data_IF_430161378605
#
_entry.id   IF_430161378605
#
_cell.length_a   1.000
_cell.length_b   1.000
_cell.length_c   1.000
_cell.angle_alpha   90.00
_cell.angle_beta   90.00
_cell.angle_gamma   90.00
#
_symmetry.space_group_name_H-M   'P 1'
#
loop_
_entity.id
_entity.type
_entity.pdbx_description
1 polymer ?
#
# COMPACT_ATOMS: atom_id res chain seq x y z
N UNK A 1 17.84 -3.84 -28.62
CA UNK A 1 17.44 -4.84 -28.47
C UNK A 1 15.35 -4.21 -28.97
N UNK A 2 14.95 -3.42 -30.05
CA UNK A 2 14.18 -3.28 -30.38
C UNK A 2 12.62 -3.77 -29.53
N UNK A 3 12.05 -3.46 -28.43
CA UNK A 3 10.77 -3.94 -27.71
C UNK A 3 9.76 -3.83 -28.55
N UNK A 4 9.77 -5.37 -29.69
CA UNK A 4 8.71 -5.84 -29.96
C UNK A 4 7.00 -5.73 -29.08
N UNK A 5 6.39 -5.30 -28.64
CA UNK A 5 5.02 -5.05 -28.18
C UNK A 5 4.13 -6.03 -28.42
N UNK A 6 4.19 -6.34 -30.09
CA UNK A 6 2.99 -6.48 -30.64
C UNK A 6 3.65 -8.05 -30.92
N UNK A 7 4.72 -8.58 -30.28
CA UNK A 7 5.22 -10.00 -30.83
C UNK A 7 4.23 -11.07 -30.14
N UNK A 8 4.22 -11.59 -30.82
CA UNK A 8 3.10 -12.91 -30.20
C UNK A 8 3.72 -13.81 -29.29
N UNK A 9 2.60 -14.31 -28.67
CA UNK A 9 3.32 -15.08 -27.31
C UNK A 9 2.34 -16.27 -27.00
N UNK A 10 2.61 -17.35 -26.65
CA UNK A 10 2.02 -18.36 -26.78
C UNK A 10 0.76 -17.96 -25.78
N UNK A 11 -0.45 -18.21 -26.46
CA UNK A 11 -2.04 -17.55 -25.57
C UNK A 11 -1.91 -18.63 -24.40
N UNK A 12 -1.95 -18.57 -23.21
CA UNK A 12 -2.44 -18.82 -21.86
C UNK A 12 -3.88 -18.67 -21.80
N UNK A 13 -4.51 -20.30 -22.22
CA UNK A 13 -6.03 -20.54 -22.21
C UNK A 13 -6.40 -20.11 -20.88
N UNK A 14 -6.13 -19.73 -19.83
CA UNK A 14 -6.86 -19.71 -18.31
C UNK A 14 -6.26 -18.54 -18.04
N UNK A 15 -6.45 -18.31 -16.83
CA UNK A 15 -6.08 -16.91 -16.13
C UNK A 15 -5.26 -17.14 -15.35
N UNK A 16 -4.35 -16.00 -15.91
CA UNK A 16 -3.04 -16.01 -15.55
C UNK A 16 -2.85 -16.01 -13.61
N UNK A 17 -2.00 -16.54 -12.98
CA UNK A 17 -1.50 -16.41 -11.62
C UNK A 17 -2.62 -15.26 -10.70
N UNK A 18 -1.77 -14.12 -11.33
CA UNK A 18 -2.29 -12.59 -10.97
C UNK A 18 -4.10 -12.46 -10.69
N UNK A 19 -4.34 -12.92 -11.69
CA UNK A 19 -6.05 -12.72 -11.91
C UNK A 19 -6.16 -13.76 -11.00
N UNK A 20 -6.38 -14.66 -11.01
CA UNK A 20 -6.73 -15.71 -9.99
C UNK A 20 -7.05 -15.38 -8.55
N UNK A 21 -5.76 -15.25 -7.98
CA UNK A 21 -4.91 -14.55 -6.92
C UNK A 21 -6.36 -13.02 -6.53
N UNK A 22 -6.04 -12.32 -7.43
CA UNK A 22 -7.40 -11.24 -7.37
C UNK A 22 -9.29 -10.95 -7.28
N UNK A 23 -9.46 -12.69 -8.37
CA UNK A 23 -10.95 -13.36 -8.58
C UNK A 23 -11.22 -13.75 -6.59
N UNK A 24 -9.93 -14.63 -6.08
CA UNK A 24 -10.35 -15.12 -4.77
C UNK A 24 -10.23 -13.50 -4.13
N UNK A 25 -9.78 -12.81 -4.03
CA UNK A 25 -9.22 -12.07 -3.39
C UNK A 25 -11.26 -10.87 -3.30
N UNK A 26 -11.75 -10.89 -4.27
CA UNK A 26 -12.43 -10.21 -4.96
C UNK A 26 -14.33 -11.07 -4.23
N UNK A 27 -14.15 -12.71 -4.44
CA UNK A 27 -14.80 -13.15 -3.98
C UNK A 27 -14.94 -13.42 -2.15
N UNK A 28 -14.05 -13.47 -1.86
CA UNK A 28 -13.53 -13.12 -0.46
C UNK A 28 -14.07 -12.15 0.56
N UNK A 29 -14.06 -10.74 -0.51
CA UNK A 29 -14.10 -9.54 0.06
C UNK A 29 -15.91 -9.44 -0.42
N UNK A 30 -16.89 -9.57 -1.46
CA UNK A 30 -17.97 -9.77 -1.56
C UNK A 30 -18.42 -10.70 -1.10
N UNK A 31 -17.63 -11.79 -0.26
CA UNK A 31 -18.82 -12.77 0.89
C UNK A 31 -18.97 -11.77 2.25
N UNK A 32 -17.44 -10.73 2.50
CA UNK A 32 -17.82 -9.59 3.81
C UNK A 32 -18.57 -9.15 3.27
N UNK A 33 -18.85 -8.40 2.91
CA UNK A 33 -19.94 -7.71 2.23
C UNK A 33 -21.19 -7.64 2.29
N UNK A 34 -21.83 -9.13 2.12
CA UNK A 34 -22.96 -9.79 1.96
C UNK A 34 -23.18 -9.82 3.49
N UNK A 35 -22.20 -10.48 4.22
CA UNK A 35 -22.34 -10.86 6.22
C UNK A 35 -22.42 -9.92 6.29
N UNK A 36 -21.99 -8.49 6.25
CA UNK A 36 -21.75 -7.38 6.78
C UNK A 36 -22.57 -6.18 6.08
N UNK A 37 -23.83 -6.51 5.47
CA UNK A 37 -24.38 -5.76 4.76
C UNK A 37 -25.27 -5.21 5.48
N UNK A 38 -26.15 -5.32 6.64
CA UNK A 38 -26.73 -3.77 7.48
C UNK A 38 -25.84 -3.20 8.26
N UNK A 39 -24.49 -3.59 7.88
CA UNK A 39 -23.88 -2.34 8.36
C UNK A 39 -22.48 -1.59 7.48
N UNK A 40 -22.99 -2.05 6.51
CA UNK A 40 -22.10 -1.00 5.75
C UNK A 40 -22.95 0.09 5.01
N UNK A 41 -22.20 1.13 4.61
CA UNK A 41 -23.12 2.34 4.22
C UNK A 41 -23.79 2.19 2.58
N UNK A 42 -23.16 1.70 1.96
CA UNK A 42 -23.18 1.53 0.31
C UNK A 42 -22.69 0.43 0.08
N UNK A 43 -23.86 -1.20 0.53
CA UNK A 43 -23.03 -2.32 0.14
C UNK A 43 -23.63 -2.62 -1.44
N UNK A 44 -24.44 -2.02 -1.66
CA UNK A 44 -24.55 -2.34 -2.90
C UNK A 44 -24.19 -1.39 -4.52
N UNK A 45 -23.12 -0.73 -4.00
CA UNK A 45 -22.33 -0.15 -4.97
C UNK A 45 -20.85 -0.82 -4.99
N UNK A 46 -20.49 -1.33 -3.31
CA UNK A 46 -19.52 -2.21 -3.20
C UNK A 46 -19.99 -3.48 -4.20
N UNK A 47 -20.51 -4.22 -4.51
CA UNK A 47 -21.06 -5.18 -5.07
C UNK A 47 -21.61 -5.18 -6.60
N UNK A 48 -21.81 -3.80 -7.23
CA UNK A 48 -21.37 -3.26 -8.44
C UNK A 48 -19.90 -3.14 -8.52
N UNK A 49 -19.22 -3.02 -8.33
CA UNK A 49 -17.87 -2.14 -8.31
C UNK A 49 -17.25 -3.84 -8.98
N UNK A 50 -17.10 -4.60 -7.14
CA UNK A 50 -16.77 -5.69 -7.79
C UNK A 50 -17.31 -7.41 -9.03
N UNK A 51 -18.61 -6.85 -9.34
CA UNK A 51 -18.91 -7.13 -10.68
C UNK A 51 -18.38 -6.56 -11.69
N UNK A 52 -17.92 -5.13 -11.84
CA UNK A 52 -17.24 -4.38 -12.68
C UNK A 52 -16.01 -5.02 -12.59
N UNK A 53 -15.24 -5.62 -11.64
CA UNK A 53 -13.62 -5.79 -11.94
C UNK A 53 -13.53 -7.27 -12.69
N UNK A 54 -14.70 -8.08 -12.07
CA UNK A 54 -14.88 -9.00 -12.32
C UNK A 54 -15.08 -9.37 -14.25
N UNK A 55 -15.81 -7.80 -14.55
CA UNK A 55 -16.46 -8.23 -16.18
C UNK A 55 -15.49 -7.43 -16.58
N UNK A 56 -14.57 -6.29 -16.37
CA UNK A 56 -13.07 -6.03 -17.04
C UNK A 56 -12.11 -7.42 -16.95
N UNK A 57 -12.30 -8.08 -15.81
CA UNK A 57 -10.92 -8.94 -15.46
C UNK A 57 -11.57 -10.49 -17.16
N UNK A 58 -12.61 -10.36 -17.21
CA UNK A 58 -13.19 -11.87 -18.10
C UNK A 58 -13.14 -10.76 -19.60
N UNK A 59 -13.25 -9.41 -19.91
CA UNK A 59 -12.91 -8.52 -20.93
C UNK A 59 -11.47 -8.35 -21.91
N UNK A 60 -10.54 -8.22 -20.86
CA UNK A 60 -9.15 -8.60 -21.17
C UNK A 60 -8.91 -10.20 -21.55
N UNK A 61 -9.07 -11.03 -20.61
CA UNK A 61 -8.92 -12.57 -21.29
C UNK A 61 -9.70 -12.87 -22.67
N UNK A 62 -10.86 -12.01 -22.54
CA UNK A 62 -11.39 -12.24 -24.47
C UNK A 62 -10.11 -11.31 -25.48
N UNK A 63 -10.41 -10.31 -24.54
CA UNK A 63 -8.93 -9.51 -25.72
C UNK A 63 -7.61 -10.06 -26.19
N UNK A 64 -7.00 -10.66 -25.07
CA UNK A 64 -6.33 -11.62 -24.98
C UNK A 64 -5.86 -12.84 -25.31
N UNK A 65 -7.05 -13.52 -25.40
CA UNK A 65 -7.44 -14.67 -26.37
C UNK A 65 -7.59 -14.07 -28.25
N UNK A 66 -7.71 -13.35 -28.63
CA UNK A 66 -8.15 -12.42 -29.67
C UNK A 66 -7.05 -12.23 -30.52
N UNK A 67 -5.88 -11.35 -29.84
CA UNK A 67 -5.07 -10.59 -29.96
C UNK A 67 -3.72 -11.32 -28.90
N UNK A 68 -3.15 -12.53 -28.78
CA UNK A 68 -2.05 -12.26 -28.15
C UNK A 68 -0.39 -12.19 -28.41
N UNK A 69 -0.70 -11.15 -27.63
CA UNK A 69 1.05 -10.95 -27.60
C UNK A 69 1.30 -9.78 -26.44
N UNK A 70 2.42 -9.54 -26.18
CA UNK A 70 3.06 -9.09 -25.07
C UNK A 70 2.34 -7.65 -24.44
N UNK A 71 1.92 -7.16 -25.21
CA UNK A 71 1.56 -5.54 -24.93
C UNK A 71 -0.11 -5.97 -24.09
N UNK A 72 -1.06 -7.09 -24.64
CA UNK A 72 -2.21 -7.80 -24.46
C UNK A 72 -2.06 -8.24 -23.27
N UNK A 73 -1.45 -9.09 -22.77
CA UNK A 73 -0.77 -9.76 -21.46
C UNK A 73 -0.09 -8.83 -20.86
N UNK A 74 0.63 -7.23 -20.97
CA UNK A 74 0.63 -7.23 -19.86
C UNK A 74 -0.42 -5.90 -19.79
N UNK A 75 -1.30 -5.47 -20.48
CA UNK A 75 -2.24 -5.16 -19.83
C UNK A 75 -3.36 -5.54 -19.11
N UNK A 76 -3.38 -7.27 -19.36
CA UNK A 76 -4.35 -8.20 -18.29
C UNK A 76 -3.69 -8.16 -17.17
N UNK A 77 -2.31 -8.03 -16.81
CA UNK A 77 -1.88 -8.19 -15.33
C UNK A 77 -1.60 -6.68 -14.74
N UNK A 78 -1.27 -5.63 -15.55
CA UNK A 78 -1.18 -4.38 -14.98
C UNK A 78 -2.52 -3.75 -14.41
N UNK A 79 -3.79 -3.97 -14.91
CA UNK A 79 -5.00 -3.54 -14.81
C UNK A 79 -5.00 -4.40 -13.13
N UNK A 80 -4.63 -5.92 -13.27
CA UNK A 80 -4.80 -5.96 -11.66
C UNK A 80 -4.01 -5.68 -10.76
N UNK A 81 -3.14 -4.44 -10.85
CA UNK A 81 -2.33 -3.79 -10.28
C UNK A 81 -2.69 -2.80 -10.23
N UNK A 82 -3.60 -2.02 -11.31
CA UNK A 82 -3.87 -0.76 -10.93
C UNK A 82 -5.53 -0.99 -10.31
N UNK A 83 -6.26 -2.14 -10.29
CA UNK A 83 -7.17 -2.22 -8.94
C UNK A 83 -6.87 -2.22 -7.66
N UNK A 84 -5.98 -2.50 -7.13
CA UNK A 84 -5.15 -1.82 -5.87
C UNK A 84 -5.64 -0.62 -5.21
N UNK A 85 -5.20 0.22 -6.25
CA UNK A 85 -6.22 1.57 -5.87
C UNK A 85 -7.34 2.01 -5.60
N UNK A 86 -8.03 0.54 -6.20
CA UNK A 86 -9.89 0.48 -5.22
C UNK A 86 -9.87 -0.34 -4.13
N UNK A 87 -8.77 -0.80 -3.99
CA UNK A 87 -9.17 -2.03 -2.88
C UNK A 87 -8.42 -1.40 -1.73
N UNK A 88 -7.52 -0.39 -1.89
CA UNK A 88 -6.77 -0.03 -0.81
C UNK A 88 -8.28 0.91 -0.12
N UNK A 89 -8.99 1.80 -0.18
CA UNK A 89 -10.29 2.76 0.48
C UNK A 89 -10.84 1.34 0.57
N UNK A 90 -11.26 0.63 -0.05
CA UNK A 90 -11.97 -0.20 0.34
C UNK A 90 -11.74 -1.23 1.68
N UNK A 91 -11.19 -1.17 1.81
CA UNK A 91 -10.12 -1.99 3.45
C UNK A 91 -11.07 -1.18 4.56
N UNK A 92 -11.60 0.31 4.58
CA UNK A 92 -11.73 1.21 5.22
C UNK A 92 -13.29 0.68 5.52
N UNK A 93 -13.84 0.31 5.17
CA UNK A 93 -15.22 0.13 4.96
C UNK A 93 -15.34 -0.87 5.74
N UNK A 94 -14.68 -2.04 5.39
CA UNK A 94 -14.29 -2.81 6.74
C UNK A 94 -13.79 -2.69 8.08
N UNK A 95 -12.85 -2.18 7.76
CA UNK A 95 -11.86 -1.70 9.25
C UNK A 95 -12.98 -0.72 10.30
N UNK A 96 -13.99 0.03 9.94
CA UNK A 96 -14.28 0.83 10.36
C UNK A 96 -15.53 0.34 11.54
N UNK A 97 -15.80 -0.76 11.10
CA UNK A 97 -16.87 -1.43 11.94
C UNK A 97 -16.28 -2.03 13.56
N UNK A 98 -14.83 -1.91 13.24
CA UNK A 98 -13.72 -1.87 14.73
C UNK A 98 -13.83 -1.22 15.12
N UNK A 99 -13.58 -1.20 16.56
CA UNK A 99 -13.01 -0.17 17.74
C UNK A 99 -11.51 -0.02 16.92
N UNK A 100 -11.14 1.18 17.03
CA UNK A 100 -9.73 1.82 16.39
C UNK A 100 -8.75 1.65 17.63
N UNK A 101 -7.47 1.07 17.06
CA UNK A 101 -6.36 0.71 18.04
C UNK A 101 -5.63 1.78 18.09
N UNK A 102 -5.07 3.08 17.84
CA UNK A 102 -4.50 3.63 17.72
C UNK A 102 -3.60 4.07 19.24
N UNK A 103 -5.20 3.94 20.10
CA UNK A 103 -4.43 3.93 21.54
C UNK A 103 -2.98 3.11 22.16
N UNK A 104 -3.26 1.66 21.36
CA UNK A 104 -2.78 0.54 22.12
C UNK A 104 -1.26 0.74 21.11
N UNK A 105 -1.35 1.50 19.70
CA UNK A 105 0.22 1.77 18.73
C UNK A 105 1.01 2.46 19.66
N UNK A 106 0.55 3.63 19.98
CA UNK A 106 0.47 4.74 20.59
C UNK A 106 1.29 4.69 21.86
N UNK A 107 0.47 4.07 22.57
CA UNK A 107 0.94 3.11 24.20
C UNK A 107 2.07 2.13 24.43
N UNK A 108 2.29 1.25 23.21
CA UNK A 108 3.40 0.64 22.83
C UNK A 108 4.49 1.26 22.40
N UNK A 109 4.32 2.34 21.60
CA UNK A 109 5.81 3.25 21.22
C UNK A 109 6.21 4.15 22.33
N UNK A 110 5.17 4.69 22.88
CA UNK A 110 5.61 5.74 24.15
C UNK A 110 6.86 4.24 25.33
N UNK A 111 5.89 3.24 25.82
CA UNK A 111 6.52 2.27 26.54
C UNK A 111 8.38 1.37 25.87
N UNK A 112 7.94 1.39 24.47
CA UNK A 112 9.13 0.74 24.00
C UNK A 112 9.96 1.86 23.72
N UNK A 113 10.28 3.60 23.44
CA UNK A 113 11.20 4.39 22.92
C UNK A 113 11.27 5.76 23.92
N UNK A 114 10.30 5.28 24.70
CA UNK A 114 9.84 6.71 25.97
C UNK A 114 9.62 7.80 25.15
N UNK A 115 9.23 7.64 23.89
CA UNK A 115 9.25 8.82 23.21
C UNK A 115 7.72 8.49 22.26
N UNK A 116 7.14 9.45 21.19
CA UNK A 116 6.74 9.45 20.28
C UNK A 116 7.58 9.67 19.11
N UNK A 117 8.16 8.46 18.58
CA UNK A 117 9.18 8.75 17.38
C UNK A 117 8.73 10.25 16.42
N UNK A 118 7.45 9.44 16.01
CA UNK A 118 7.03 10.36 14.82
C UNK A 118 6.74 12.03 15.40
N UNK A 119 6.72 12.16 16.20
CA UNK A 119 6.75 13.85 16.79
C UNK A 119 8.15 14.34 16.53
N UNK A 120 8.88 13.29 17.61
CA UNK A 120 10.33 13.92 17.92
C UNK A 120 11.32 14.04 16.53
N UNK A 121 10.62 13.02 15.53
CA UNK A 121 11.54 12.71 14.54
C UNK A 121 11.56 14.38 13.82
N UNK A 122 10.05 14.91 13.62
CA UNK A 122 10.05 15.89 12.66
C UNK A 122 10.22 17.20 13.51
N UNK A 123 9.89 17.18 14.75
CA UNK A 123 10.34 18.34 15.42
C UNK A 123 12.28 18.60 15.15
N UNK A 124 12.87 17.42 15.54
CA UNK A 124 14.42 17.55 15.17
C UNK A 124 14.86 17.87 13.90
N UNK A 125 14.32 17.64 13.00
CA UNK A 125 14.73 18.10 11.46
C UNK A 125 13.84 18.55 10.36
N UNK A 126 13.20 19.81 10.98
CA UNK A 126 12.17 20.96 10.35
C UNK A 126 12.56 21.23 9.05
N UNK A 127 13.98 21.63 8.90
CA UNK A 127 14.26 22.58 7.76
C UNK A 127 14.04 21.87 6.71
N UNK A 128 14.07 22.48 5.20
CA UNK A 128 13.88 21.92 3.73
C UNK A 128 14.91 21.11 3.59
N UNK A 129 16.19 21.10 3.97
CA UNK A 129 17.22 19.95 3.43
C UNK A 129 16.88 18.76 3.96
N UNK A 130 16.32 18.50 5.05
CA UNK A 130 15.64 16.90 5.45
C UNK A 130 13.85 16.76 4.99
N UNK A 131 13.19 17.43 5.23
CA UNK A 131 11.85 17.59 4.72
C UNK A 131 11.44 16.95 3.36
N UNK A 132 12.35 18.00 2.51
CA UNK A 132 11.75 17.63 1.13
C UNK A 132 12.72 16.24 0.29
N UNK A 133 13.69 15.59 0.90
CA UNK A 133 13.91 14.71 0.54
C UNK A 133 13.26 13.32 1.46
N UNK A 134 12.51 13.49 2.45
CA UNK A 134 12.21 12.66 2.88
C UNK A 134 10.38 12.81 2.50
N UNK A 135 9.73 13.98 1.91
CA UNK A 135 9.09 13.88 0.98
C UNK A 135 8.80 13.05 -0.51
N UNK A 136 10.27 13.52 -1.02
CA UNK A 136 10.67 12.85 -1.97
C UNK A 136 10.66 10.86 -1.80
N UNK A 137 11.43 10.54 -0.61
CA UNK A 137 11.38 9.48 -0.49
C UNK A 137 10.42 8.93 -0.37
N UNK A 138 8.89 9.23 0.53
CA UNK A 138 7.73 8.72 0.18
C UNK A 138 6.83 8.84 -1.01
N UNK A 139 7.01 9.70 -1.88
CA UNK A 139 6.41 9.67 -3.25
C UNK A 139 7.22 8.57 -3.96
N UNK A 140 8.28 8.16 -3.85
CA UNK A 140 9.49 7.42 -4.58
C UNK A 140 8.62 6.01 -4.79
N UNK A 141 7.87 5.46 -3.11
CA UNK A 141 7.01 4.21 -3.65
C UNK A 141 6.11 3.68 -4.79
N UNK A 142 5.38 4.41 -5.24
CA UNK A 142 4.79 4.00 -6.50
C UNK A 142 5.65 3.76 -8.08
N UNK A 143 6.56 5.03 -8.07
CA UNK A 143 7.73 5.17 -8.73
C UNK A 143 8.46 3.78 -9.02
N UNK A 144 9.14 3.17 -7.31
CA UNK A 144 9.75 2.43 -6.90
C UNK A 144 9.31 1.50 -7.84
N UNK A 145 7.80 0.70 -7.42
CA UNK A 145 6.89 -0.45 -8.21
C UNK A 145 6.94 -0.66 -9.84
N UNK A 146 6.46 0.77 -9.86
CA UNK A 146 6.53 1.39 -11.47
C UNK A 146 7.86 0.49 -12.17
N UNK A 147 8.80 1.24 -11.69
CA UNK A 147 10.27 0.57 -12.39
C UNK A 147 10.62 -0.74 -12.30
N UNK A 148 10.40 -1.45 -11.38
CA UNK A 148 11.00 -3.04 -11.28
C UNK A 148 10.24 -3.98 -11.80
N UNK A 149 8.45 -3.43 -11.55
CA UNK A 149 7.99 -3.90 -12.71
C UNK A 149 8.01 -4.03 -14.52
N UNK A 150 8.16 -2.65 -14.85
CA UNK A 150 8.34 -2.29 -15.86
C UNK A 150 9.78 -2.74 -16.21
N UNK A 151 10.61 -3.22 -15.33
CA UNK A 151 11.79 -3.43 -15.78
C UNK A 151 11.84 -4.86 -16.02
N UNK A 152 11.20 -6.07 -15.11
CA UNK A 152 11.10 -7.21 -14.82
C UNK A 152 10.15 -7.29 -16.85
N UNK A 153 8.99 -6.34 -17.17
CA UNK A 153 8.14 -6.81 -18.44
C UNK A 153 8.77 -6.25 -19.67
N UNK A 154 10.28 -5.50 -19.64
CA UNK A 154 11.18 -4.75 -20.44
C UNK A 154 12.07 -6.36 -20.68
N UNK A 155 12.91 -6.56 -19.34
CA UNK A 155 13.83 -7.33 -19.85
C UNK A 155 13.84 -8.92 -19.33
N UNK A 156 13.04 -8.75 -18.54
CA UNK A 156 12.71 -10.64 -17.71
C UNK A 156 11.41 -10.87 -18.11
N UNK A 157 10.17 -10.39 -19.06
CA UNK A 157 9.24 -10.75 -19.78
C UNK A 157 8.88 -12.65 -18.98
N UNK A 158 9.47 -13.45 -19.22
CA UNK A 158 9.52 -14.90 -18.70
C UNK A 158 9.00 -14.59 -17.18
N UNK A 159 9.86 -13.90 -16.05
CA UNK A 159 9.06 -13.44 -14.75
C UNK A 159 7.92 -12.77 -14.77
N UNK A 160 7.76 -11.83 -15.33
CA UNK A 160 7.37 -10.85 -15.45
C UNK A 160 5.34 -11.23 -14.45
N UNK A 161 4.93 -12.51 -14.78
CA UNK A 161 3.80 -12.59 -14.30
C UNK A 161 4.02 -13.16 -12.60
N UNK A 162 5.08 -13.82 -12.36
CA UNK A 162 5.65 -14.86 -11.36
C UNK A 162 5.48 -12.92 -9.97
N UNK A 163 6.07 -11.98 -10.78
CA UNK A 163 6.47 -10.94 -10.05
C UNK A 163 5.58 -9.93 -9.97
N UNK A 164 4.35 -10.12 -10.91
CA UNK A 164 2.99 -9.50 -10.48
C UNK A 164 1.92 -9.87 -9.40
N UNK A 165 1.98 -11.01 -9.49
CA UNK A 165 1.77 -12.38 -8.77
C UNK A 165 1.53 -12.06 -7.09
N UNK A 166 3.29 -12.12 -7.29
CA UNK A 166 3.67 -12.14 -5.91
C UNK A 166 3.28 -10.10 -5.07
N UNK A 167 3.56 -9.50 -5.82
CA UNK A 167 3.23 -8.56 -5.46
C UNK A 167 1.53 -8.09 -5.21
N UNK A 168 1.10 -8.84 -6.01
CA UNK A 168 -0.63 -8.07 -6.17
C UNK A 168 -1.29 -9.05 -4.76
N UNK A 169 -0.49 -10.49 -4.56
CA UNK A 169 -0.43 -11.26 -3.26
C UNK A 169 -0.48 -10.58 -2.30
N UNK A 170 1.50 -9.60 -2.00
CA UNK A 170 1.08 -9.30 -1.21
C UNK A 170 0.49 -7.76 -0.53
N UNK A 171 0.28 -6.92 -1.04
CA UNK A 171 -0.84 -6.44 -0.90
C UNK A 171 -2.12 -6.84 -1.03
N UNK A 172 -2.97 -7.71 -0.82
CA UNK A 172 -3.96 -8.40 -0.89
C UNK A 172 -3.75 -8.92 1.23
N UNK A 173 -2.46 -9.45 1.29
CA UNK A 173 -2.17 -9.84 2.53
C UNK A 173 -2.12 -8.94 3.41
N UNK A 174 -1.52 -7.58 3.21
CA UNK A 174 -1.13 -6.16 3.69
C UNK A 174 -3.19 -6.09 4.13
N UNK A 175 -3.89 -6.04 2.96
CA UNK A 175 -5.13 -5.63 3.21
C UNK A 175 -5.72 -6.25 3.57
N UNK A 176 -6.27 -7.46 3.78
CA UNK A 176 -6.70 -8.27 4.92
C UNK A 176 -6.35 -8.23 6.26
N UNK A 177 -4.67 -7.61 6.60
CA UNK A 177 -4.87 -7.34 7.57
C UNK A 177 -5.12 -5.63 8.29
N UNK A 178 -5.35 -5.07 7.64
CA UNK A 178 -5.59 -3.76 7.76
C UNK A 178 -7.48 -3.53 7.94
N UNK A 179 -8.08 -4.83 7.63
CA UNK A 179 -9.30 -5.26 7.66
C UNK A 179 -9.55 -5.40 9.02
N UNK A 180 -8.54 -6.39 9.55
CA UNK A 180 -8.45 -7.04 10.82
C UNK A 180 -7.96 -5.87 11.95
N UNK A 181 -6.89 -4.91 11.78
CA UNK A 181 -5.91 -4.49 12.61
C UNK A 181 -6.47 -2.61 12.04
N UNK A 182 -7.60 -2.63 12.85
CA UNK A 182 -8.29 -0.64 12.84
C UNK A 182 -6.65 0.29 13.12
N UNK A 183 -6.23 0.30 12.47
CA UNK A 183 -4.95 1.24 12.98
C UNK A 183 -4.87 2.54 11.80
N UNK A 184 -4.63 4.14 12.59
CA UNK A 184 -5.20 5.13 11.77
C UNK A 184 -4.01 5.38 10.96
N UNK A 185 -2.90 5.37 12.05
CA UNK A 185 -1.50 6.34 11.87
C UNK A 185 -1.61 7.50 13.13
N UNK A 186 -0.07 8.15 13.57
CA UNK A 186 0.14 8.87 14.23
C UNK A 186 -0.68 10.48 13.78
N UNK A 187 -0.80 10.46 11.89
CA UNK A 187 -1.79 12.02 11.44
C UNK A 187 -2.88 11.73 11.36
N UNK A 188 -3.66 10.77 12.05
CA UNK A 188 -4.85 11.03 12.51
C UNK A 188 -5.57 10.79 13.82
N UNK A 189 -4.53 10.11 14.43
CA UNK A 189 -4.91 9.69 15.99
C UNK A 189 -4.28 11.07 16.51
N UNK A 190 -3.53 11.77 16.37
CA UNK A 190 -2.56 12.85 17.27
C UNK A 190 -3.72 13.70 17.24
N UNK A 191 -4.11 14.37 16.03
CA UNK A 191 -5.09 15.57 16.24
C UNK A 191 -6.70 14.97 16.56
N UNK A 192 -7.14 13.63 16.28
CA UNK A 192 -8.02 13.13 16.99
C UNK A 192 -8.07 13.19 18.97
N UNK A 193 -7.76 13.25 19.59
CA UNK A 193 -7.20 13.13 20.82
C UNK A 193 -6.30 14.59 21.54
N UNK A 194 -5.36 15.57 20.37
CA UNK A 194 -5.04 16.58 20.94
C UNK A 194 -4.06 16.60 21.38
N UNK A 195 -2.86 17.37 21.11
CA UNK A 195 -1.69 17.13 21.05
C UNK A 195 -1.21 17.94 22.57
N UNK A 196 -2.03 18.40 23.53
CA UNK A 196 -2.08 18.13 24.92
C UNK A 196 -2.00 16.63 25.30
N UNK A 197 -2.93 16.04 24.94
CA UNK A 197 -3.01 14.60 25.75
C UNK A 197 -1.50 13.30 25.44
N UNK A 198 -0.56 13.91 23.45
CA UNK A 198 0.11 13.69 23.26
C UNK A 198 1.55 13.52 23.78
N UNK A 199 1.70 14.95 24.62
CA UNK A 199 2.58 15.66 25.15
C UNK A 199 2.55 15.13 26.64
N UNK A 200 1.25 14.74 27.33
CA UNK A 200 0.78 14.23 28.64
C UNK A 200 1.30 12.82 28.47
N UNK A 201 1.28 12.27 27.25
CA UNK A 201 1.90 10.91 27.06
C UNK A 201 0.09 10.05 27.40
N UNK A 202 -0.52 10.57 27.62
CA UNK A 202 -2.04 10.15 27.50
C UNK A 202 -2.89 9.80 26.02
N UNK A 203 -3.12 8.36 25.99
CA UNK A 203 -3.55 7.92 24.75
C UNK A 203 -4.60 7.09 24.87
N UNK A 204 -6.25 7.66 24.86
CA UNK A 204 -7.40 7.92 24.99
C UNK A 204 -8.02 6.86 24.03
N UNK A 205 -8.71 5.79 24.22
CA UNK A 205 -9.04 5.13 22.81
C UNK A 205 -10.70 6.04 22.58
N UNK A 206 -10.59 5.95 21.52
CA UNK A 206 -11.59 6.94 20.62
C UNK A 206 -12.83 6.17 19.92
N UNK A 207 -12.82 4.92 20.07
CA UNK A 207 -13.98 4.21 19.51
C UNK A 207 -13.95 3.78 18.06
N UNK A 208 -14.72 4.38 17.67
CA UNK A 208 -15.87 4.71 16.68
C UNK A 208 -15.52 6.04 15.65
N UNK A 209 -14.73 6.99 16.46
CA UNK A 209 -14.49 8.23 16.24
C UNK A 209 -14.61 8.66 14.37
N UNK A 210 -13.37 7.79 13.93
CA UNK A 210 -13.13 7.86 12.82
C UNK A 210 -14.55 7.47 11.53
N UNK A 211 -15.35 7.09 12.07
CA UNK A 211 -16.68 6.86 11.05
C UNK A 211 -17.51 8.26 10.49
N UNK A 212 -16.87 9.39 11.25
CA UNK A 212 -17.39 10.64 10.74
C UNK A 212 -16.68 11.84 10.77
N UNK A 213 -15.14 11.36 11.45
CA UNK A 213 -14.23 12.03 11.48
C UNK A 213 -12.52 11.70 10.47
N UNK A 214 -12.14 12.76 9.56
CA UNK A 214 -11.06 12.15 8.61
C UNK A 214 -9.52 13.36 8.84
N UNK A 215 -10.19 14.01 9.95
CA UNK A 215 -9.22 15.19 9.78
C UNK A 215 -7.53 14.47 10.07
N UNK A 216 -7.10 15.17 9.02
CA UNK A 216 -5.50 14.87 8.76
C UNK A 216 -4.78 15.81 8.94
N UNK A 217 -3.59 15.73 9.86
CA UNK A 217 -2.81 16.72 10.16
C UNK A 217 -1.73 17.07 8.89
N UNK A 218 -1.42 17.84 8.94
CA UNK A 218 -0.72 18.31 7.25
C UNK A 218 0.72 17.98 7.81
N UNK A 219 1.26 17.79 7.06
CA UNK A 219 2.70 17.06 7.03
C UNK A 219 4.00 18.03 7.27
N UNK A 220 4.79 17.56 8.43
CA UNK A 220 5.68 18.50 9.22
C UNK A 220 6.82 18.88 8.58
N UNK A 221 7.52 20.18 9.05
CA UNK A 221 8.53 20.47 8.22
C UNK A 221 8.28 21.74 7.65
N UNK A 222 9.02 21.53 5.56
CA UNK A 222 8.85 22.47 4.76
C UNK A 222 7.76 22.57 4.10
N UNK A 223 6.86 23.15 4.25
CA UNK A 223 5.50 23.26 3.61
C UNK A 223 4.80 23.99 2.15
N UNK A 224 6.30 24.41 1.43
CA UNK A 224 6.04 24.62 0.33
C UNK A 224 7.09 23.98 -0.85
N UNK A 225 7.71 23.25 -0.42
CA UNK A 225 8.28 22.19 -0.99
C UNK A 225 7.50 21.29 -2.53
N UNK A 226 8.67 21.08 -3.37
CA UNK A 226 8.07 20.29 -4.55
C UNK A 226 7.35 19.06 -4.01
N UNK A 227 8.50 17.98 -3.08
CA UNK A 227 7.41 17.10 -2.84
C UNK A 227 6.58 16.80 -2.08
N UNK A 228 6.77 17.94 -1.01
CA UNK A 228 5.60 17.56 0.02
C UNK A 228 4.45 18.24 -0.90
N UNK A 229 4.44 19.13 -1.84
CA UNK A 229 3.34 19.28 -2.40
C UNK A 229 2.47 18.04 -2.98
N UNK A 230 3.08 17.08 -3.76
CA UNK A 230 3.30 16.08 -4.79
C UNK A 230 2.59 14.96 -2.99
N UNK A 231 3.34 14.86 -2.18
CA UNK A 231 2.94 14.00 -1.01
C UNK A 231 1.40 14.53 -0.50
N UNK A 232 1.57 15.99 0.03
CA UNK A 232 0.02 16.34 0.28
C UNK A 232 -1.40 15.77 -0.92
N UNK A 233 -1.02 16.57 -2.19
CA UNK A 233 -1.74 16.40 -3.42
C UNK A 233 -2.29 14.40 -3.49
N UNK A 234 -1.40 13.19 -3.04
CA UNK A 234 -1.65 11.89 -3.26
C UNK A 234 -2.42 11.84 -1.95
N UNK A 235 -2.07 12.30 -0.81
CA UNK A 235 -2.53 11.58 0.33
C UNK A 235 -4.63 12.46 0.46
N UNK A 236 -4.42 13.70 -0.37
CA UNK A 236 -5.91 13.99 -0.19
C UNK A 236 -6.77 12.95 -1.04
N UNK A 237 -6.23 12.66 -2.13
CA UNK A 237 -7.03 11.38 -3.18
C UNK A 237 -7.42 10.28 -2.47
N UNK A 238 -6.36 9.78 -1.43
CA UNK A 238 -6.33 8.13 -1.38
C UNK A 238 -6.54 7.99 -0.19
N UNK A 239 -6.08 8.75 1.06
CA UNK A 239 -5.61 8.53 2.17
C UNK A 239 -7.12 8.85 3.27
N UNK A 240 -6.66 7.38 4.07
CA UNK A 240 -8.11 7.31 4.68
C UNK A 240 -7.55 7.43 6.28
N UNK A 241 -8.37 7.07 7.38
CA UNK A 241 -7.68 6.75 8.52
C UNK A 241 -8.06 5.13 9.03
N UNK A 242 -6.64 4.78 8.17
CA UNK A 242 -7.08 2.79 8.55
C UNK A 242 -5.42 2.74 7.67
N UNK A 243 -4.96 1.46 7.99
CA UNK A 243 -3.59 0.94 7.18
C UNK A 243 -3.03 1.12 7.54
N UNK A 244 -3.02 1.72 9.19
CA UNK A 244 -1.38 1.99 9.62
C UNK A 244 -0.03 0.51 9.78
N UNK A 245 -0.71 -0.08 10.40
CA UNK A 245 -0.30 -1.48 10.64
C UNK A 245 -0.23 -2.84 9.87
N UNK A 246 0.78 -3.25 9.81
CA UNK A 246 2.15 -3.23 9.51
C UNK A 246 2.12 -2.30 8.44
N UNK A 247 3.25 -1.29 8.15
CA UNK A 247 3.09 -0.54 7.46
C UNK A 247 3.39 -1.17 5.97
N UNK A 248 2.35 -1.07 4.93
CA UNK A 248 2.81 -2.02 3.46
C UNK A 248 3.55 -0.66 2.12
N UNK A 249 4.21 0.34 2.93
CA UNK A 249 5.31 1.12 2.66
C UNK A 249 6.24 0.81 2.57
N UNK A 250 6.45 0.56 4.02
CA UNK A 250 7.78 -0.54 3.92
C UNK A 250 7.60 -1.52 3.34
N UNK A 251 6.71 -2.49 3.79
CA UNK A 251 7.11 -3.86 3.50
C UNK A 251 6.94 -4.36 1.69
N UNK A 252 5.79 -3.52 1.16
CA UNK A 252 5.85 -3.56 -0.33
C UNK A 252 6.97 -3.12 -1.00
N UNK A 253 7.70 -2.11 -0.05
CA UNK A 253 9.12 -1.28 -0.83
C UNK A 253 10.53 -2.77 -0.48
N UNK A 254 10.18 -3.33 0.66
CA UNK A 254 11.47 -4.55 0.90
C UNK A 254 11.13 -5.22 -0.63
N UNK A 255 9.99 -5.82 -0.25
CA UNK A 255 9.58 -7.07 -1.68
C UNK A 255 10.21 -6.47 -2.90
N UNK A 256 9.81 -5.31 -3.11
CA UNK A 256 10.49 -4.60 -4.22
C UNK A 256 11.74 -4.53 -4.50
N UNK A 257 12.40 -3.98 -3.25
CA UNK A 257 14.14 -3.81 -3.67
C UNK A 257 14.66 -5.45 -3.49
N UNK A 258 14.20 -6.65 -3.16
CA UNK A 258 14.29 -7.75 -3.28
C UNK A 258 13.98 -8.32 -4.37
N UNK A 259 13.43 -7.92 -5.47
CA UNK A 259 12.97 -8.45 -6.37
C UNK A 259 13.84 -7.33 -7.49
N UNK A 260 14.11 -6.21 -7.52
CA UNK A 260 15.35 -5.44 -7.97
C UNK A 260 16.92 -6.53 -7.41
N UNK A 261 17.26 -6.69 -6.53
CA UNK A 261 17.92 -7.66 -6.35
C UNK A 261 18.61 -8.49 -7.17
N UNK A 262 17.10 -9.49 -6.96
CA UNK A 262 17.45 -10.27 -7.73
C UNK A 262 17.05 -10.49 -9.15
N UNK A 263 16.81 -9.38 -9.74
CA UNK A 263 17.26 -9.18 -11.35
C UNK A 263 17.87 -7.98 -11.48
N UNK A 264 18.85 -7.67 -11.18
CA UNK A 264 19.66 -6.23 -11.51
C UNK A 264 20.30 -5.92 -10.04
N UNK A 265 21.33 -6.23 -9.84
CA UNK A 265 21.29 -5.60 -8.35
C UNK A 265 22.23 -4.12 -8.53
N UNK A 266 22.18 -3.59 -10.10
CA UNK A 266 22.71 -2.32 -10.44
C UNK A 266 21.34 -1.27 -9.90
N UNK A 267 19.83 -1.70 -10.52
CA UNK A 267 19.07 -1.31 -10.16
C UNK A 267 18.89 -1.27 -8.84
N UNK A 268 18.94 -2.53 -7.91
CA UNK A 268 18.52 -2.16 -6.53
C UNK A 268 19.73 -1.18 -6.06
N UNK A 269 20.89 -1.03 -6.23
CA UNK A 269 21.66 -0.19 -5.75
C UNK A 269 20.84 1.16 -6.04
N UNK A 270 20.82 1.60 -7.22
CA UNK A 270 20.11 2.61 -7.79
C UNK A 270 18.71 3.47 -6.80
N UNK A 271 18.17 2.46 -6.85
CA UNK A 271 16.36 2.38 -6.18
C UNK A 271 17.10 2.76 -3.86
N UNK A 272 18.28 1.90 -3.58
CA UNK A 272 18.46 2.15 -2.66
C UNK A 272 18.33 3.28 -1.44
N UNK A 273 18.99 4.37 -2.32
CA UNK A 273 18.68 5.74 -1.28
C UNK A 273 17.53 5.88 -1.05
N UNK A 274 16.66 5.91 -2.52
CA UNK A 274 15.12 6.52 -2.47
C UNK A 274 14.31 5.05 -1.31
N UNK A 275 14.54 4.20 -1.20
CA UNK A 275 14.12 2.93 0.10
C UNK A 275 14.07 3.39 0.74
N UNK A 276 15.86 3.65 1.56
CA UNK A 276 15.85 4.37 2.76
C UNK A 276 15.65 5.77 3.32
N UNK A 277 15.13 6.52 2.18
CA UNK A 277 14.41 7.97 2.40
C UNK A 277 13.17 7.15 2.88
N UNK A 278 12.83 6.74 2.33
CA UNK A 278 10.68 6.30 2.32
C UNK A 278 10.87 5.91 3.68
N UNK A 279 11.63 4.68 4.23
CA UNK A 279 11.70 4.08 5.20
C UNK A 279 11.88 4.84 6.64
N UNK A 280 12.41 6.29 6.62
CA UNK A 280 12.55 7.69 7.42
C UNK A 280 11.08 8.23 7.06
N UNK A 281 11.16 8.18 5.94
CA UNK A 281 9.64 9.29 5.65
C UNK A 281 8.32 8.78 6.50
N UNK A 282 7.99 7.62 5.82
CA UNK A 282 7.02 7.15 7.05
C UNK A 282 7.06 7.91 8.14
N UNK A 283 7.85 7.46 9.17
CA UNK A 283 7.87 8.16 10.98
C UNK A 283 7.79 9.52 10.69
N UNK A 284 8.09 10.05 9.62
CA UNK A 284 8.68 11.55 9.83
C UNK A 284 7.48 12.46 9.26
N UNK A 285 6.50 11.94 8.05
CA UNK A 285 5.30 12.74 8.01
C UNK A 285 4.35 11.92 9.06
N UNK A 286 4.64 11.43 9.89
CA UNK A 286 3.69 10.93 10.85
C UNK A 286 2.44 9.49 10.26
N UNK A 287 2.78 9.29 9.18
CA UNK A 287 1.83 8.32 8.33
C UNK A 287 2.16 7.06 8.84
N UNK A 288 2.74 6.38 10.07
CA UNK A 288 3.03 5.32 10.74
C UNK A 288 3.87 5.09 11.59
N UNK A 289 3.31 4.73 12.63
CA UNK A 289 4.63 4.43 13.92
C UNK A 289 5.47 3.61 13.64
N UNK A 290 6.61 4.38 14.40
CA UNK A 290 8.24 2.89 14.41
C UNK A 290 7.98 1.71 14.27
N UNK A 291 6.49 1.62 15.15
CA UNK A 291 6.59 0.09 15.08
C UNK A 291 6.14 -0.88 14.38
N UNK A 292 5.28 0.40 13.77
CA UNK A 292 4.66 -0.15 11.83
C UNK A 292 5.44 -0.37 10.63
N UNK A 293 6.72 -0.16 11.00
CA UNK A 293 7.99 0.10 10.04
C UNK A 293 8.67 -1.33 10.55
N UNK A 294 8.84 -1.37 11.40
CA UNK A 294 9.77 -2.08 12.64
C UNK A 294 8.59 -3.99 11.89
N UNK A 295 7.68 -3.63 12.08
CA UNK A 295 6.32 -4.73 11.32
C UNK A 295 6.56 -5.08 9.91
N UNK A 296 6.36 -4.14 9.31
CA UNK A 296 6.79 -3.92 7.72
C UNK A 296 7.96 -4.49 7.17
N UNK A 297 9.10 -4.24 7.89
CA UNK A 297 10.08 -5.05 7.37
C UNK A 297 10.21 -6.92 7.70
N UNK A 298 9.52 -6.96 8.89
CA UNK A 298 9.36 -8.82 8.82
C UNK A 298 8.31 -8.94 8.37
N UNK A 299 7.61 -8.61 8.57
CA UNK A 299 6.28 -8.75 7.20
C UNK A 299 6.71 -8.93 6.12
N UNK A 300 6.92 -8.44 5.61
CA UNK A 300 8.17 -8.08 3.95
C UNK A 300 8.42 -9.47 3.90
N UNK A 301 9.57 -9.98 4.80
CA UNK A 301 10.26 -10.89 4.05
C UNK A 301 8.87 -12.31 4.37
N UNK A 302 8.14 -12.49 5.28
CA UNK A 302 7.37 -13.70 5.64
C UNK A 302 6.24 -13.66 4.38
N UNK A 303 5.63 -12.26 3.58
CA UNK A 303 4.53 -12.29 3.21
C UNK A 303 5.31 -12.20 1.47
N UNK A 304 6.39 -12.60 1.59
CA UNK A 304 7.60 -12.00 0.40
C UNK A 304 7.50 -14.00 -0.06
N UNK A 305 8.16 -14.93 0.73
CA UNK A 305 8.02 -15.94 1.14
C UNK A 305 6.82 -16.64 0.76
N UNK A 306 6.19 -16.85 1.56
CA UNK A 306 4.00 -16.98 1.45
C UNK A 306 4.07 -16.80 -0.07
N UNK A 307 3.90 -15.74 -1.00
CA UNK A 307 3.89 -14.79 -1.92
C UNK A 307 4.61 -16.01 -3.08
N UNK A 308 5.74 -16.16 -3.01
CA UNK A 308 6.72 -17.10 -3.67
C UNK A 308 5.94 -18.20 -3.63
N UNK A 309 5.81 -19.18 -2.77
CA UNK A 309 5.47 -20.18 -2.44
C UNK A 309 4.05 -20.68 -3.00
N UNK A 310 2.76 -19.70 -3.26
CA UNK A 310 1.74 -19.89 -3.54
C UNK A 310 1.75 -19.91 -5.12
N UNK A 311 2.49 -19.01 -5.48
CA UNK A 311 2.92 -19.30 -7.14
C UNK A 311 3.67 -20.45 -7.73
#
# INVERSE_FOLDING_TARGET
MALNLFKRVDSVKGLFAVESISLIYNALTTIMVLILFPRMDHPVIMLLERAGIVAITFALIYLYRKYPCKLTAFIRMAVQMAFLAYWYPDTFEFNRLFPNLDNFFASAEQFLFRCQPSVEFSEHFPSMWFSEPFNMGYFAYYPMIGIVTIYYFLFRFEWFEKVSFVLVTSFFIYYLIYILVPVASPQFYFPAIGMDNVMAQHFPAIGDYFNNNDILLPGPGFDHGFFFNLVEASQEVGERPTAAFPSSHVGISTIVMIMAYRVNKKLCYFLAPFYVLLCCATVYIQAHYLVDVIAGWISAVCIYIVATYMY
#
